data_IF_787067305597
#
_entry.id   IF_787067305597
#
_cell.length_a   1.000
_cell.length_b   1.000
_cell.length_c   1.000
_cell.angle_alpha   90.00
_cell.angle_beta   90.00
_cell.angle_gamma   90.00
#
_symmetry.space_group_name_H-M   'P 1'
#
loop_
_entity.id
_entity.type
_entity.pdbx_description
1 polymer ?
#
# COMPACT_ATOMS: atom_id res chain seq x y z
N UNK A 1 1.98 -6.28 3.97
CA UNK A 1 2.49 -4.92 5.65
C UNK A 1 1.93 -5.99 6.79
N UNK A 2 1.65 -5.42 8.17
CA UNK A 2 0.50 -5.59 8.61
C UNK A 2 -0.75 -4.53 8.41
N UNK A 3 -1.84 -5.51 8.78
CA UNK A 3 -3.26 -4.84 9.20
C UNK A 3 -3.21 -4.49 10.40
N UNK A 4 -4.64 -3.62 10.41
CA UNK A 4 -4.94 -3.09 11.67
C UNK A 4 -5.03 -4.17 12.66
N UNK A 5 -5.46 -5.67 12.64
CA UNK A 5 -5.82 -6.48 13.52
C UNK A 5 -4.38 -6.95 13.94
N UNK A 6 -3.54 -7.10 13.01
CA UNK A 6 -2.29 -7.23 13.37
C UNK A 6 -1.59 -6.57 14.44
N UNK A 7 -1.95 -5.35 13.85
CA UNK A 7 -1.17 -4.52 15.17
C UNK A 7 -1.73 -4.24 16.74
N UNK A 8 -3.43 -4.72 16.39
CA UNK A 8 -4.34 -4.53 17.98
C UNK A 8 -3.58 -5.60 17.90
N UNK A 9 -3.46 -6.85 17.92
CA UNK A 9 -2.70 -7.80 18.46
C UNK A 9 -1.28 -7.62 19.04
N UNK A 10 -0.28 -6.92 18.27
CA UNK A 10 1.00 -6.68 18.76
C UNK A 10 0.96 -6.24 20.07
N UNK A 11 -0.06 -4.65 19.98
CA UNK A 11 -0.22 -3.99 20.64
C UNK A 11 -0.53 -4.77 22.27
N UNK A 12 -1.71 -5.98 22.30
CA UNK A 12 -2.38 -6.58 23.01
C UNK A 12 -0.99 -7.43 23.55
N UNK A 13 -0.12 -7.71 23.04
CA UNK A 13 1.23 -8.84 23.37
C UNK A 13 2.44 -8.05 24.22
N UNK A 14 2.47 -6.61 23.00
CA UNK A 14 3.81 -6.08 24.46
C UNK A 14 2.79 -5.58 25.72
N UNK A 15 1.40 -5.41 25.64
CA UNK A 15 0.92 -4.64 26.79
C UNK A 15 0.93 -6.13 27.73
N UNK A 16 1.07 -7.33 27.65
CA UNK A 16 0.92 -8.06 28.64
C UNK A 16 2.90 -8.93 28.87
N UNK A 17 3.85 -7.68 28.12
CA UNK A 17 4.96 -8.13 28.54
C UNK A 17 5.33 -7.71 29.66
N UNK A 18 5.03 -6.27 30.91
CA UNK A 18 5.21 -6.27 31.78
C UNK A 18 5.05 -7.40 33.01
N UNK A 19 3.86 -8.02 32.53
CA UNK A 19 3.14 -8.67 33.64
C UNK A 19 3.82 -10.01 33.48
N UNK A 20 4.18 -10.39 32.23
CA UNK A 20 5.32 -11.54 32.12
C UNK A 20 6.50 -11.20 33.20
N UNK A 21 7.00 -9.99 33.16
CA UNK A 21 8.67 -9.93 33.42
C UNK A 21 7.75 -10.33 35.08
N UNK A 22 6.77 -9.77 35.86
CA UNK A 22 7.14 -9.84 36.93
C UNK A 22 6.74 -11.19 37.72
N UNK A 23 6.61 -12.26 36.69
CA UNK A 23 6.35 -13.86 37.13
C UNK A 23 5.34 -13.46 38.03
N UNK A 24 5.62 -14.83 39.08
CA UNK A 24 4.86 -14.92 40.13
C UNK A 24 4.04 -13.84 41.03
N UNK A 25 4.76 -12.50 40.71
CA UNK A 25 4.56 -11.56 41.93
C UNK A 25 3.65 -10.89 40.89
N UNK A 26 2.71 -11.07 39.83
CA UNK A 26 2.10 -10.73 39.24
C UNK A 26 0.93 -11.20 40.04
N UNK A 27 0.78 -11.68 40.65
CA UNK A 27 -0.60 -12.47 41.64
C UNK A 27 -0.85 -10.99 43.14
N UNK A 28 0.43 -10.62 43.19
CA UNK A 28 0.23 -9.94 44.74
C UNK A 28 0.38 -8.16 44.57
N UNK A 29 0.79 -7.75 43.24
CA UNK A 29 0.78 -6.68 42.95
C UNK A 29 -0.40 -5.73 42.40
N UNK A 30 -0.35 -4.45 43.17
CA UNK A 30 -1.96 -3.64 42.47
C UNK A 30 -2.08 -3.22 41.42
N UNK A 31 -2.35 -3.08 40.36
CA UNK A 31 -2.77 -2.95 39.35
C UNK A 31 -1.79 -1.50 38.74
N UNK A 32 -1.71 -0.35 39.65
CA UNK A 32 -0.84 0.76 40.16
C UNK A 32 0.59 0.90 39.60
N UNK A 33 0.75 -0.58 40.36
CA UNK A 33 2.29 -0.40 40.51
C UNK A 33 2.78 -1.65 39.38
N UNK A 34 2.25 -1.62 38.44
CA UNK A 34 2.28 -2.69 37.02
C UNK A 34 3.12 -1.73 36.82
N UNK A 35 4.90 -1.86 35.93
CA UNK A 35 5.77 -1.48 35.10
C UNK A 35 4.92 -0.88 33.93
N UNK A 36 5.08 0.36 33.21
CA UNK A 36 4.94 0.64 32.42
C UNK A 36 4.97 -0.12 30.65
N UNK A 37 4.43 -0.48 29.83
CA UNK A 37 4.96 -0.36 28.40
C UNK A 37 6.37 0.25 27.89
N UNK A 38 7.47 -0.59 27.57
CA UNK A 38 8.00 0.34 26.81
C UNK A 38 8.57 -0.54 25.29
N UNK A 39 9.59 -0.29 24.93
CA UNK A 39 10.17 -0.36 23.13
C UNK A 39 10.33 -1.72 22.80
N UNK A 40 11.49 -2.03 24.23
CA UNK A 40 11.77 -3.78 24.20
C UNK A 40 10.29 -4.62 24.57
N UNK A 41 9.20 -4.36 25.00
CA UNK A 41 7.98 -5.65 24.47
C UNK A 41 7.62 -5.33 23.32
N UNK A 42 7.66 -4.32 23.12
CA UNK A 42 6.91 -4.40 21.35
C UNK A 42 7.90 -5.18 20.25
N UNK A 43 9.60 -5.15 20.83
CA UNK A 43 10.36 -5.75 20.32
C UNK A 43 10.32 -7.33 20.57
N UNK A 44 9.63 -7.56 21.75
CA UNK A 44 9.61 -9.45 21.76
C UNK A 44 8.41 -9.29 21.49
N UNK A 45 7.19 -9.06 21.28
CA UNK A 45 5.99 -8.97 20.54
C UNK A 45 6.27 -9.54 19.35
N UNK A 46 6.60 -8.56 18.67
CA UNK A 46 7.32 -9.17 17.15
C UNK A 46 7.73 -10.11 16.65
N UNK A 47 9.09 -10.81 17.56
CA UNK A 47 9.24 -12.31 17.31
C UNK A 47 8.25 -13.21 16.78
N UNK A 48 7.14 -12.96 17.53
CA UNK A 48 6.05 -14.02 17.48
C UNK A 48 5.13 -14.09 16.39
N UNK A 49 5.23 -12.77 15.85
CA UNK A 49 4.64 -12.04 14.54
C UNK A 49 4.37 -11.79 13.60
N UNK A 50 3.57 -12.26 12.50
CA UNK A 50 4.08 -11.98 11.13
C UNK A 50 2.18 -11.29 10.57
N UNK A 51 2.61 -10.54 9.31
CA UNK A 51 1.40 -10.21 8.75
C UNK A 51 0.10 -10.99 8.29
N UNK A 52 -0.69 -10.96 8.14
CA UNK A 52 -1.95 -11.40 8.47
C UNK A 52 -2.61 -11.45 6.69
N UNK A 53 -2.07 -10.49 6.05
CA UNK A 53 -2.27 -10.26 4.58
C UNK A 53 -1.15 -10.87 4.06
N UNK A 54 -1.37 -12.10 2.63
CA UNK A 54 -0.03 -11.93 1.69
C UNK A 54 -0.19 -10.58 1.11
N UNK A 55 1.07 -10.37 0.60
CA UNK A 55 1.33 -9.46 -0.33
C UNK A 55 0.67 -9.82 -1.86
N UNK A 56 0.91 -11.16 -2.53
CA UNK A 56 0.47 -11.50 -3.34
C UNK A 56 -1.67 -11.10 -3.19
N UNK A 57 -2.09 -10.89 -2.62
CA UNK A 57 -3.65 -10.64 -2.43
C UNK A 57 -3.84 -9.45 -2.59
N UNK A 58 -2.33 -8.58 -2.17
CA UNK A 58 -2.82 -7.33 -2.57
C UNK A 58 -2.60 -6.41 -4.08
N UNK A 59 -2.59 -7.28 -4.99
CA UNK A 59 -2.39 -6.72 -6.50
C UNK A 59 -4.02 -7.19 -6.63
N UNK A 60 -4.32 -8.40 -6.79
CA UNK A 60 -5.54 -8.40 -6.79
C UNK A 60 -6.80 -7.56 -6.44
N UNK A 61 -6.57 -6.75 -5.24
CA UNK A 61 -7.24 -6.07 -4.20
C UNK A 61 -6.93 -4.32 -5.42
N UNK A 62 -5.60 -4.28 -5.67
CA UNK A 62 -4.86 -2.94 -6.84
C UNK A 62 -6.02 -2.69 -7.70
N UNK A 63 -5.91 -4.31 -8.42
CA UNK A 63 -6.60 -4.23 -10.02
C UNK A 63 -7.90 -4.38 -10.19
N UNK A 64 -8.42 -4.69 -9.09
CA UNK A 64 -9.56 -5.11 -8.72
C UNK A 64 -10.17 -3.17 -8.12
N UNK A 65 -9.63 -2.50 -7.67
CA UNK A 65 -9.50 -1.26 -6.94
C UNK A 65 -9.41 -0.24 -8.38
N UNK A 66 -8.72 -0.52 -9.40
CA UNK A 66 -8.34 0.32 -10.48
C UNK A 66 -9.64 0.26 -11.57
N UNK A 67 -10.45 -0.99 -11.61
CA UNK A 67 -11.36 -1.20 -12.42
C UNK A 67 -12.84 -0.73 -11.80
N UNK A 68 -12.82 -0.92 -10.46
CA UNK A 68 -14.44 -0.89 -9.93
C UNK A 68 -14.39 0.28 -8.97
N UNK A 69 -13.18 0.92 -9.01
CA UNK A 69 -12.93 1.88 -7.34
C UNK A 69 -13.70 2.80 -7.25
N UNK A 70 -13.78 3.62 -6.14
CA UNK A 70 -14.07 5.06 -6.34
C UNK A 70 -12.55 6.16 -6.69
N UNK A 71 -12.91 6.50 -8.22
CA UNK A 71 -11.61 7.77 -8.59
C UNK A 71 -12.65 9.21 -7.75
N UNK A 72 -12.01 9.67 -7.08
CA UNK A 72 -11.75 11.11 -6.75
C UNK A 72 -11.97 11.68 -8.09
N UNK A 73 -13.30 12.46 -8.29
CA UNK A 73 -13.37 13.52 -9.43
C UNK A 73 -12.68 14.59 -9.26
N UNK A 74 -11.60 14.99 -8.80
CA UNK A 74 -10.52 16.14 -8.18
C UNK A 74 -9.46 16.38 -8.72
N UNK A 75 -8.74 15.10 -9.51
CA UNK A 75 -7.70 15.36 -9.51
C UNK A 75 -7.81 14.91 -11.24
N UNK A 76 -7.75 15.84 -12.27
CA UNK A 76 -7.07 16.18 -13.49
C UNK A 76 -6.15 15.14 -13.88
N UNK A 77 -5.90 14.03 -13.88
CA UNK A 77 -4.40 12.88 -14.48
C UNK A 77 -4.56 13.38 -15.91
N UNK A 78 -3.39 14.26 -16.74
CA UNK A 78 -3.64 14.97 -17.88
C UNK A 78 -2.76 14.03 -18.33
N UNK A 79 -3.02 12.59 -18.17
CA UNK A 79 -2.62 11.40 -18.84
C UNK A 79 -2.82 11.60 -20.32
N UNK A 80 -2.79 12.98 -21.28
CA UNK A 80 -3.57 12.79 -22.68
C UNK A 80 -2.59 11.57 -23.87
N UNK A 81 -2.68 9.98 -23.40
CA UNK A 81 -1.93 9.38 -24.33
C UNK A 81 -3.39 9.48 -25.71
N UNK A 82 -3.28 10.56 -26.39
CA UNK A 82 -3.92 10.44 -27.84
C UNK A 82 -2.54 10.14 -28.94
N UNK A 83 -2.37 8.28 -29.15
CA UNK A 83 -1.86 7.80 -30.15
C UNK A 83 -3.05 7.63 -31.11
N UNK A 84 -3.23 8.77 -32.13
CA UNK A 84 -3.83 8.84 -33.31
C UNK A 84 -4.18 9.79 -33.87
N UNK A 85 -3.31 9.54 -35.04
CA UNK A 85 -3.46 9.61 -36.35
C UNK A 85 -2.74 10.02 -37.85
N UNK A 86 -2.98 9.03 -38.23
CA UNK A 86 -1.95 8.64 -39.58
C UNK A 86 -1.64 9.68 -40.40
N UNK A 87 -0.35 9.61 -40.99
CA UNK A 87 0.17 11.05 -41.72
C UNK A 87 -0.56 10.05 -43.42
N UNK A 88 -1.55 10.23 -43.76
CA UNK A 88 -1.76 10.74 -45.53
C UNK A 88 -1.69 11.71 -45.78
N UNK A 89 -0.45 12.05 -46.35
CA UNK A 89 -0.24 13.29 -47.17
C UNK A 89 -0.43 13.12 -48.82
N UNK A 90 -1.36 13.70 -49.58
CA UNK A 90 -1.65 13.63 -50.87
C UNK A 90 -0.56 13.64 -51.55
N UNK A 91 -0.16 13.14 -52.90
CA UNK A 91 0.31 13.58 -53.84
C UNK A 91 -0.33 14.70 -54.52
N UNK A 92 0.29 15.79 -54.43
CA UNK A 92 0.33 16.99 -55.76
C UNK A 92 0.96 16.52 -56.90
N UNK A 93 -0.21 16.68 -57.54
CA UNK A 93 0.33 16.75 -58.94
C UNK A 93 0.36 18.36 -59.23
N UNK A 94 0.62 18.53 -60.05
CA UNK A 94 0.20 20.04 -60.59
C UNK A 94 1.17 20.67 -62.25
N UNK A 95 0.80 19.92 -62.82
CA UNK A 95 1.56 20.07 -64.09
C UNK A 95 2.47 21.81 -64.55
N UNK A 96 3.38 21.65 -64.94
CA UNK A 96 3.39 22.17 -66.46
C UNK A 96 5.02 21.98 -67.14
N UNK A 97 4.44 22.06 -68.52
CA UNK A 97 5.80 21.36 -69.45
C UNK A 97 6.67 22.40 -69.92
N UNK A 98 7.70 21.99 -70.38
CA UNK A 98 8.70 22.41 -71.23
C UNK A 98 9.58 21.60 -72.30
N UNK A 99 9.58 21.71 -73.67
CA UNK A 99 10.20 20.89 -74.38
C UNK A 99 11.50 21.35 -74.66
N UNK A 100 12.73 20.04 -75.13
CA UNK A 100 13.39 20.48 -76.16
C UNK A 100 15.08 19.46 -75.74
N UNK A 101 15.32 19.18 -76.80
CA UNK A 101 16.70 18.18 -77.57
C UNK A 101 16.94 16.87 -76.61
#
# INVERSE_FOLDING_TARGET
GFSGADLKSLCTDAALGPIRALGSRALDIKAEDVPPISYKHFRMALKGMCPSVAQEDLGAYEEWNGTYGTKNVGERDDDDDSDNNDGLSLTEESDDEEENT
#
